data_IF_669829453809
#
_entry.id   IF_669829453809
#
_cell.length_a   1.000
_cell.length_b   1.000
_cell.length_c   1.000
_cell.angle_alpha   90.00
_cell.angle_beta   90.00
_cell.angle_gamma   90.00
#
_symmetry.space_group_name_H-M   'P 1'
#
loop_
_entity.id
_entity.type
_entity.pdbx_description
1 polymer ?
#
# COMPACT_ATOMS: atom_id res chain seq x y z
N UNK A 1 -14.37 -7.57 -28.38
CA UNK A 1 -13.24 -7.14 -28.62
C UNK A 1 -13.68 -5.95 -28.62
N UNK A 2 -14.35 -4.86 -28.67
CA UNK A 2 -14.13 -3.58 -28.63
C UNK A 2 -13.72 -3.04 -27.20
N UNK A 3 -14.63 -3.88 -25.92
CA UNK A 3 -14.79 -4.13 -24.54
C UNK A 3 -13.28 -4.44 -23.96
N UNK A 4 -12.77 -5.61 -24.45
CA UNK A 4 -11.45 -6.25 -24.15
C UNK A 4 -10.73 -5.61 -24.59
N UNK A 5 -10.78 -4.49 -25.99
CA UNK A 5 -9.76 -3.75 -26.44
C UNK A 5 -9.15 -2.01 -25.43
N UNK A 6 -10.69 -2.26 -24.96
CA UNK A 6 -10.47 -0.72 -23.79
C UNK A 6 -10.02 -1.13 -22.22
N UNK A 7 -10.04 -2.54 -21.96
CA UNK A 7 -9.76 -3.03 -20.75
C UNK A 7 -8.25 -3.03 -21.22
N UNK A 8 -7.49 -4.02 -22.51
CA UNK A 8 -6.04 -3.67 -22.36
C UNK A 8 -5.59 -2.57 -22.60
N UNK A 9 -6.04 -1.50 -23.02
CA UNK A 9 -5.61 -0.22 -23.30
C UNK A 9 -5.76 0.75 -21.94
N UNK A 10 -6.47 0.35 -21.21
CA UNK A 10 -6.67 1.17 -19.88
C UNK A 10 -5.67 0.30 -18.56
N UNK A 11 -5.12 -1.27 -18.81
CA UNK A 11 -4.46 -1.62 -17.84
C UNK A 11 -2.94 -1.43 -18.88
N UNK A 12 -2.80 -0.71 -19.94
CA UNK A 12 -1.29 -0.63 -20.39
C UNK A 12 -1.31 1.13 -19.93
N UNK A 13 -2.39 1.60 -19.82
CA UNK A 13 -2.19 2.39 -19.28
C UNK A 13 -1.82 3.29 -18.33
N UNK A 14 -2.79 2.44 -17.33
CA UNK A 14 -2.45 2.35 -15.50
C UNK A 14 -0.52 1.80 -14.65
N UNK A 15 -0.34 0.76 -15.77
CA UNK A 15 0.96 0.28 -16.05
C UNK A 15 2.15 1.87 -16.20
N UNK A 16 1.46 1.93 -17.28
CA UNK A 16 2.31 2.78 -17.87
C UNK A 16 2.83 4.16 -16.62
N UNK A 17 1.49 4.72 -16.35
CA UNK A 17 1.50 5.84 -15.34
C UNK A 17 2.19 4.97 -14.08
N UNK A 18 2.38 3.93 -13.63
CA UNK A 18 2.77 3.04 -12.60
C UNK A 18 4.25 3.23 -13.03
N UNK A 19 4.76 3.39 -13.79
CA UNK A 19 6.28 3.13 -14.18
C UNK A 19 6.64 4.67 -13.93
N UNK A 20 6.57 5.80 -14.57
CA UNK A 20 6.42 6.75 -14.76
C UNK A 20 6.54 7.79 -13.49
N UNK A 21 5.79 7.37 -12.22
CA UNK A 21 5.55 7.42 -10.78
C UNK A 21 6.68 6.74 -10.28
N UNK A 22 7.31 5.61 -10.52
CA UNK A 22 8.19 4.92 -10.18
C UNK A 22 9.17 5.53 -10.46
N UNK A 23 9.82 5.73 -11.42
CA UNK A 23 11.01 6.65 -12.01
C UNK A 23 11.19 8.21 -11.22
N UNK A 24 10.03 8.65 -11.19
CA UNK A 24 9.91 9.89 -11.05
C UNK A 24 10.61 9.96 -9.03
N UNK A 25 10.19 9.27 -8.36
CA UNK A 25 10.32 8.42 -7.48
C UNK A 25 11.52 8.79 -7.11
N UNK A 26 12.13 7.48 -7.84
CA UNK A 26 13.83 7.11 -7.65
C UNK A 26 14.26 8.31 -7.95
N UNK A 27 14.41 9.50 -9.24
CA UNK A 27 14.69 10.31 -9.03
C UNK A 27 14.39 11.62 -8.34
N UNK A 28 13.77 11.65 -7.74
CA UNK A 28 13.73 12.38 -6.16
C UNK A 28 13.91 12.15 -5.11
N UNK A 29 14.08 10.64 -4.71
CA UNK A 29 14.80 10.15 -3.97
C UNK A 29 16.49 10.06 -4.01
N UNK A 30 17.03 10.19 -5.30
CA UNK A 30 18.25 9.89 -5.58
C UNK A 30 18.85 11.50 -5.62
N UNK A 31 18.28 12.45 -5.86
CA UNK A 31 18.37 13.81 -5.90
C UNK A 31 18.58 14.58 -4.77
N UNK A 32 17.99 14.31 -3.82
CA UNK A 32 17.52 14.29 -2.32
C UNK A 32 16.78 15.29 -2.42
N UNK A 33 15.28 15.26 -3.12
CA UNK A 33 14.80 16.14 -2.87
C UNK A 33 13.22 15.46 -3.03
N UNK A 34 13.15 14.47 -2.14
CA UNK A 34 12.12 13.66 -1.67
C UNK A 34 11.95 14.08 -0.54
N UNK A 35 11.20 14.73 0.52
CA UNK A 35 10.92 14.77 1.82
C UNK A 35 10.21 14.07 2.52
N UNK A 36 10.76 13.40 3.89
CA UNK A 36 9.44 13.20 4.57
C UNK A 36 8.40 13.68 5.20
N UNK A 37 7.51 13.51 5.01
CA UNK A 37 6.35 14.38 5.74
C UNK A 37 5.46 13.95 6.64
N UNK A 38 5.99 14.16 8.13
CA UNK A 38 5.34 13.22 9.10
C UNK A 38 4.49 14.16 9.48
N UNK A 39 2.91 13.84 9.38
CA UNK A 39 2.26 13.80 9.59
C UNK A 39 1.12 13.25 11.08
N UNK A 40 0.08 13.39 11.85
CA UNK A 40 -0.54 13.11 12.68
C UNK A 40 -1.58 11.86 12.00
N UNK A 41 -2.02 10.74 11.56
CA UNK A 41 -2.40 10.13 11.46
C UNK A 41 -3.01 8.59 11.77
N UNK A 42 -4.39 8.77 11.60
CA UNK A 42 -5.01 7.11 12.50
C UNK A 42 -4.97 5.97 12.09
N UNK A 43 -3.83 5.10 13.07
CA UNK A 43 -3.60 4.01 12.71
C UNK A 43 -4.57 3.06 11.72
N UNK A 44 -5.70 3.08 12.49
CA UNK A 44 -6.73 2.16 11.94
C UNK A 44 -7.46 2.22 10.56
N UNK A 45 -7.40 4.04 10.04
CA UNK A 45 -7.90 4.30 9.43
C UNK A 45 -7.06 3.73 7.91
N UNK A 46 -5.20 3.77 8.33
CA UNK A 46 -4.80 3.81 7.09
C UNK A 46 -4.32 1.94 6.87
N UNK A 47 -4.71 1.17 7.70
CA UNK A 47 -4.61 -0.10 7.74
C UNK A 47 -5.72 -0.81 7.34
N UNK A 48 -6.97 -0.01 7.47
CA UNK A 48 -8.34 -0.17 6.72
C UNK A 48 -8.08 -0.02 5.39
N UNK A 49 -7.42 0.84 5.00
CA UNK A 49 -7.40 1.36 3.46
C UNK A 49 -6.34 0.53 2.70
N UNK A 50 -5.37 -0.06 3.27
CA UNK A 50 -4.06 -0.99 2.91
C UNK A 50 -4.62 -2.32 2.84
N UNK A 51 -5.78 -2.89 3.68
CA UNK A 51 -6.23 -3.93 4.02
C UNK A 51 -7.38 -3.96 2.74
N UNK A 52 -8.06 -3.38 2.59
CA UNK A 52 -9.51 -2.72 1.95
C UNK A 52 -8.95 -3.28 -0.21
N UNK A 53 -7.99 -2.35 -0.39
CA UNK A 53 -7.40 -2.67 -1.13
C UNK A 53 -6.10 -4.08 -2.15
N UNK A 54 -5.99 -5.01 -0.43
CA UNK A 54 -5.07 -5.93 -1.13
C UNK A 54 -6.00 -7.64 -1.07
N UNK A 55 -6.95 -7.03 -0.31
CA UNK A 55 -7.92 -8.48 -0.11
C UNK A 55 -8.69 -8.36 -0.90
N UNK A 56 -9.24 -7.86 -2.24
CA UNK A 56 -9.17 -7.75 -3.41
C UNK A 56 -8.91 -8.20 -4.44
N UNK A 57 -7.62 -8.07 -4.34
CA UNK A 57 -6.97 -8.62 -5.41
C UNK A 57 -6.56 -10.39 -5.15
N UNK A 58 -6.44 -10.20 -3.59
CA UNK A 58 -5.96 -12.02 -2.88
C UNK A 58 -7.46 -12.63 -3.66
N UNK A 59 -8.41 -11.81 -3.12
CA UNK A 59 -9.60 -12.67 -3.33
C UNK A 59 -9.63 -13.16 -5.01
N UNK A 60 -9.44 -12.29 -5.65
CA UNK A 60 -9.89 -12.46 -6.95
C UNK A 60 -8.66 -13.68 -7.81
N UNK A 61 -7.71 -13.74 -7.14
CA UNK A 61 -6.87 -14.48 -7.11
C UNK A 61 -6.54 -16.16 -6.46
N UNK A 62 -7.73 -15.93 -5.29
CA UNK A 62 -8.27 -17.30 -4.91
C UNK A 62 -7.39 -17.32 -3.65
N UNK A 63 -6.44 -16.56 -3.15
CA UNK A 63 -5.44 -16.80 -2.41
C UNK A 63 -6.36 -16.32 -0.77
N UNK A 64 -5.64 -17.08 0.33
CA UNK A 64 -5.99 -16.58 1.43
C UNK A 64 -5.52 -15.55 1.95
N UNK A 65 -5.78 -14.15 2.40
CA UNK A 65 -5.58 -12.90 3.15
C UNK A 65 -5.92 -13.23 4.22
N UNK A 66 -4.83 -13.24 4.95
CA UNK A 66 -4.58 -13.08 7.06
C UNK A 66 -4.09 -12.08 7.21
N UNK A 67 -4.75 -11.33 8.69
CA UNK A 67 -4.38 -10.34 9.55
C UNK A 67 -4.34 -10.38 10.45
N UNK A 68 -2.71 -10.09 10.62
CA UNK A 68 -2.59 -9.82 12.34
C UNK A 68 -1.80 -8.55 12.83
N UNK A 69 -2.57 -7.78 13.54
CA UNK A 69 -2.74 -6.21 14.42
C UNK A 69 -2.16 -6.68 15.76
N UNK A 70 -1.43 -6.25 16.41
CA UNK A 70 -0.96 -5.65 17.41
C UNK A 70 -2.26 -4.73 18.24
N UNK A 71 -3.18 -5.51 19.20
CA UNK A 71 -4.05 -4.47 19.93
C UNK A 71 -3.65 -3.29 20.39
N UNK A 72 -2.51 -3.40 21.38
CA UNK A 72 -1.60 -2.40 21.70
C UNK A 72 -0.46 -1.13 21.12
N UNK A 73 -1.26 -1.25 19.37
CA UNK A 73 -0.83 -0.44 18.85
C UNK A 73 -1.24 0.99 19.30
N UNK A 74 -0.64 2.20 19.34
CA UNK A 74 -1.32 3.61 19.76
C UNK A 74 -2.24 4.29 18.41
N UNK A 75 -3.31 4.22 18.61
CA UNK A 75 -4.45 4.70 18.04
C UNK A 75 -4.11 5.96 16.84
N UNK A 76 -2.83 6.58 17.12
CA UNK A 76 -2.30 7.99 15.99
C UNK A 76 -1.18 7.93 16.26
N UNK A 77 -0.42 7.72 15.43
CA UNK A 77 0.97 8.07 15.50
C UNK A 77 1.27 9.01 14.48
N UNK A 78 2.31 9.83 14.35
CA UNK A 78 2.92 10.36 13.97
C UNK A 78 4.11 10.07 12.93
N UNK A 79 3.90 10.26 11.31
CA UNK A 79 4.33 9.61 10.34
C UNK A 79 4.38 9.92 9.29
N UNK A 80 5.15 9.73 7.59
CA UNK A 80 4.81 10.30 6.70
C UNK A 80 3.89 8.83 5.91
N UNK A 81 2.35 8.66 6.11
CA UNK A 81 1.52 8.09 6.11
C UNK A 81 1.01 7.64 4.55
N UNK A 82 1.63 8.21 4.10
CA UNK A 82 1.41 8.36 1.95
C UNK A 82 2.82 6.99 1.89
N UNK A 83 4.09 6.96 2.37
CA UNK A 83 5.14 6.72 2.26
C UNK A 83 5.24 5.15 3.10
N UNK A 84 4.54 5.08 4.15
CA UNK A 84 3.89 3.79 5.12
C UNK A 84 3.25 2.82 4.11
N UNK A 85 2.18 3.26 3.58
CA UNK A 85 1.13 2.99 2.52
C UNK A 85 1.90 2.40 1.18
N UNK A 86 2.58 3.33 0.55
CA UNK A 86 3.24 3.17 -0.23
C UNK A 86 3.98 1.54 0.10
N UNK A 87 5.15 1.30 1.23
CA UNK A 87 5.65 1.11 1.31
C UNK A 87 5.16 -0.75 1.33
N UNK A 88 4.13 -0.93 2.28
CA UNK A 88 3.24 -1.55 2.30
C UNK A 88 2.20 -2.07 1.15
N UNK A 89 2.02 -1.62 0.34
CA UNK A 89 1.62 -1.65 -0.81
C UNK A 89 2.38 -2.33 -1.60
N UNK A 90 3.53 -2.01 -2.01
CA UNK A 90 4.15 -2.45 -2.86
C UNK A 90 4.76 -4.16 -2.32
N UNK A 91 5.02 -4.30 -0.84
CA UNK A 91 5.61 -5.51 -0.76
C UNK A 91 3.90 -6.34 -0.61
N UNK A 92 2.71 -6.14 -0.79
CA UNK A 92 1.96 -7.41 -0.39
C UNK A 92 1.47 -6.88 -1.56
N UNK A 93 1.36 -6.12 -2.81
CA UNK A 93 1.23 -6.48 -4.21
C UNK A 93 2.14 -7.51 -4.79
N UNK A 94 3.34 -7.44 -4.43
CA UNK A 94 4.37 -8.18 -4.90
C UNK A 94 4.10 -9.91 -3.72
N UNK A 95 3.71 -9.88 -2.67
CA UNK A 95 3.39 -10.80 -2.47
C UNK A 95 2.39 -11.82 -2.96
N UNK A 96 0.72 -11.13 -3.24
CA UNK A 96 0.05 -11.75 -3.80
C UNK A 96 0.16 -11.76 -5.23
N UNK A 97 1.27 -11.19 -6.11
CA UNK A 97 1.45 -11.60 -7.41
C UNK A 97 2.37 -12.60 -7.63
N UNK A 98 3.44 -12.70 -6.69
CA UNK A 98 4.13 -13.95 -6.71
C UNK A 98 3.90 -15.74 -5.85
N UNK A 99 2.78 -15.27 -5.38
CA UNK A 99 2.05 -16.49 -4.65
C UNK A 99 0.83 -16.69 -6.02
N UNK A 100 0.86 -18.01 -6.16
CA UNK A 100 -0.21 -18.91 -7.49
C UNK A 100 -1.61 -19.28 -6.13
N UNK A 101 -0.91 -19.89 -5.22
CA UNK A 101 -1.60 -20.78 -4.17
C UNK A 101 -1.18 -20.78 -2.69
N UNK A 102 -2.27 -20.51 -2.13
CA UNK A 102 -2.26 -20.51 -0.50
C UNK A 102 -2.45 -19.31 -0.22
N UNK A 103 -1.76 -18.30 0.73
CA UNK A 103 -1.69 -17.17 1.35
C UNK A 103 -0.39 -16.19 1.49
N UNK A 104 -0.99 -15.14 1.68
CA UNK A 104 -0.53 -13.51 2.03
C UNK A 104 -0.83 -13.26 3.68
N UNK A 105 -0.22 -13.23 4.04
CA UNK A 105 0.02 -12.66 5.73
C UNK A 105 0.75 -11.01 5.78
N UNK A 106 -0.29 -10.51 6.52
CA UNK A 106 0.16 -9.03 7.13
C UNK A 106 0.10 -9.25 8.57
N UNK A 107 1.67 -8.75 9.01
CA UNK A 107 1.13 -8.85 10.59
C UNK A 107 2.33 -7.44 10.94
N UNK A 108 1.71 -6.79 12.09
CA UNK A 108 1.85 -5.35 12.45
C UNK A 108 2.41 -6.28 14.28
N UNK A 109 3.06 -5.51 14.57
CA UNK A 109 3.34 -5.47 15.96
C UNK A 109 4.14 -4.29 16.52
N UNK A 110 4.16 -3.91 17.41
CA UNK A 110 4.57 -2.58 18.21
C UNK A 110 5.80 -2.63 19.32
N UNK A 111 6.81 -2.04 19.51
CA UNK A 111 7.01 -1.72 21.15
C UNK A 111 7.07 -0.47 21.34
N UNK A 112 6.89 -0.40 22.35
CA UNK A 112 7.38 0.68 23.15
C UNK A 112 8.77 1.14 22.91
N UNK A 113 9.03 2.41 22.76
CA UNK A 113 10.55 2.56 23.01
C UNK A 113 11.04 3.58 24.01
N UNK A 114 9.91 4.37 24.36
CA UNK A 114 9.63 5.46 25.25
C UNK A 114 8.44 6.11 25.60
N UNK A 115 8.14 6.90 26.48
CA UNK A 115 6.73 7.80 26.87
C UNK A 115 5.99 7.90 25.60
N UNK A 116 6.60 8.80 24.63
CA UNK A 116 5.91 9.19 23.42
C UNK A 116 6.27 8.26 21.99
N UNK A 117 7.65 7.08 22.17
CA UNK A 117 8.18 6.38 20.85
C UNK A 117 7.91 5.34 20.84
N UNK A 118 7.50 5.02 20.02
CA UNK A 118 7.23 3.51 19.40
C UNK A 118 7.65 2.82 18.00
N UNK A 119 8.38 1.75 18.35
CA UNK A 119 8.82 1.02 17.18
C UNK A 119 7.79 -0.28 16.83
N UNK A 120 7.68 -0.09 15.62
CA UNK A 120 6.59 -0.59 14.32
C UNK A 120 7.32 -1.37 13.77
N UNK A 121 6.66 -2.94 13.63
CA UNK A 121 7.24 -3.99 12.63
C UNK A 121 6.11 -4.06 11.75
N UNK A 122 6.56 -4.01 10.37
CA UNK A 122 5.50 -4.42 9.05
C UNK A 122 6.24 -5.50 9.18
N UNK A 123 5.55 -6.95 8.95
CA UNK A 123 5.77 -7.80 8.21
C UNK A 123 4.88 -8.44 7.16
N UNK A 124 5.16 -8.85 6.01
CA UNK A 124 4.85 -9.31 5.01
C UNK A 124 5.17 -10.87 4.48
N UNK A 125 4.09 -11.51 4.79
CA UNK A 125 4.49 -13.35 4.31
C UNK A 125 3.77 -13.59 3.64
N UNK A 126 4.09 -14.26 2.46
CA UNK A 126 3.48 -15.27 1.72
C UNK A 126 4.30 -16.53 1.74
N UNK A 127 3.48 -17.28 1.06
CA UNK A 127 3.39 -18.85 0.42
C UNK A 127 3.99 -19.56 -0.38
N UNK A 128 4.44 -18.62 -1.44
CA UNK A 128 4.55 -18.32 -2.68
C UNK A 128 5.99 -18.32 -3.14
N UNK A 129 6.24 -19.07 -4.69
CA UNK A 129 7.81 -19.29 -5.12
C UNK A 129 8.95 -18.93 -4.23
N UNK A 130 8.97 -17.81 -3.62
CA UNK A 130 10.19 -17.67 -2.57
C UNK A 130 11.45 -17.17 -3.74
N UNK A 131 12.78 -16.97 -2.38
CA UNK A 131 13.83 -16.31 -3.56
C UNK A 131 14.90 -17.34 -3.53
N UNK A 132 15.57 -17.59 -4.26
CA UNK A 132 16.80 -18.45 -4.56
C UNK A 132 17.55 -17.55 -3.70
N UNK A 133 18.48 -18.49 -2.73
CA UNK A 133 19.54 -17.76 -1.98
C UNK A 133 20.76 -16.48 -3.04
N UNK A 134 20.90 -16.92 -3.67
CA UNK A 134 21.88 -16.25 -4.55
C UNK A 134 21.90 -15.05 -4.97
N UNK A 135 20.01 -14.86 -5.17
CA UNK A 135 19.00 -13.66 -5.94
C UNK A 135 19.03 -13.02 -4.62
N UNK A 136 18.82 -13.49 -3.14
CA UNK A 136 18.67 -12.66 -2.20
C UNK A 136 19.14 -11.47 -2.23
N UNK A 137 20.70 -11.31 -2.21
CA UNK A 137 21.26 -10.17 -2.95
C UNK A 137 20.87 -9.21 -3.47
N UNK A 138 20.34 -9.35 -3.91
CA UNK A 138 19.64 -8.25 -5.62
C UNK A 138 18.50 -7.90 -5.33
N UNK A 139 18.03 -8.67 -4.74
CA UNK A 139 15.99 -8.55 -5.01
C UNK A 139 15.94 -6.51 -4.71
N UNK A 140 16.76 -6.10 -4.43
CA UNK A 140 16.56 -4.35 -3.49
C UNK A 140 17.30 -3.79 -5.02
N UNK A 141 17.84 -4.22 -6.08
CA UNK A 141 18.55 -3.47 -7.28
C UNK A 141 16.98 -3.09 -8.45
N UNK A 142 17.67 -2.07 -8.17
CA UNK A 142 16.53 -1.65 -9.54
C UNK A 142 16.63 -2.14 -10.56
N UNK A 143 15.18 -2.34 -11.37
CA UNK A 143 15.42 -3.04 -12.72
C UNK A 143 15.75 -4.31 -13.21
N UNK A 144 15.87 -4.73 -11.91
CA UNK A 144 16.48 -6.63 -11.58
C UNK A 144 14.99 -7.43 -11.55
N UNK A 145 14.94 -8.36 -12.12
CA UNK A 145 14.01 -9.29 -11.81
C UNK A 145 14.77 -10.20 -11.97
N UNK A 146 14.19 -11.27 -10.82
CA UNK A 146 14.63 -12.83 -10.78
C UNK A 146 13.32 -13.97 -11.07
N UNK A 147 14.76 -14.75 -12.27
CA UNK A 147 14.05 -15.37 -12.91
C UNK A 147 13.49 -15.19 -14.10
N UNK A 148 14.02 -14.41 -14.69
CA UNK A 148 13.11 -13.94 -15.73
C UNK A 148 12.34 -14.26 -17.02
N UNK A 149 12.73 -15.96 -17.51
CA UNK A 149 12.42 -17.03 -18.44
C UNK A 149 11.09 -17.24 -17.17
N UNK A 150 11.12 -17.12 -16.17
CA UNK A 150 9.63 -18.29 -15.57
C UNK A 150 8.75 -17.22 -15.19
N UNK A 151 9.41 -15.78 -14.77
CA UNK A 151 8.27 -14.96 -14.29
C UNK A 151 8.24 -13.92 -15.43
N UNK A 152 8.74 -14.10 -17.09
CA UNK A 152 8.19 -13.53 -18.56
C UNK A 152 6.67 -13.16 -18.32
N UNK A 153 5.61 -13.58 -17.72
CA UNK A 153 4.30 -13.73 -17.66
C UNK A 153 3.38 -12.22 -16.25
N UNK A 154 4.87 -12.62 -15.54
CA UNK A 154 3.91 -11.55 -14.57
C UNK A 154 4.82 -10.14 -14.29
N UNK A 155 3.57 -9.40 -14.50
CA UNK A 155 3.87 -7.81 -15.03
C UNK A 155 4.51 -7.28 -13.78
N UNK A 156 5.21 -6.12 -14.11
CA UNK A 156 6.19 -5.52 -12.85
C UNK A 156 7.37 -4.80 -13.79
N UNK A 157 7.21 -3.65 -13.27
CA UNK A 157 8.71 -2.91 -13.24
C UNK A 157 9.73 -3.26 -13.14
N UNK A 158 10.12 -4.07 -11.90
CA UNK A 158 11.02 -4.19 -11.33
C UNK A 158 11.76 -2.91 -10.54
N UNK A 159 11.04 -1.81 -9.93
CA UNK A 159 11.40 -0.76 -9.18
C UNK A 159 10.68 -1.11 -7.96
N UNK A 160 9.61 -1.77 -7.23
CA UNK A 160 8.96 -1.65 -6.41
C UNK A 160 9.35 -1.77 -5.06
N UNK A 161 10.64 -2.97 -4.99
CA UNK A 161 11.57 -3.42 -3.79
C UNK A 161 12.43 -2.50 -3.70
N UNK A 162 13.16 -1.90 -4.81
CA UNK A 162 13.99 -0.45 -4.23
C UNK A 162 13.81 0.44 -3.85
N UNK A 163 12.35 1.33 -4.62
CA UNK A 163 11.95 2.39 -3.69
C UNK A 163 11.29 1.96 -2.13
N UNK A 164 11.14 0.55 -1.89
CA UNK A 164 10.58 0.21 -0.84
C UNK A 164 11.93 0.73 0.02
N UNK A 165 13.14 -0.01 -0.56
CA UNK A 165 14.57 0.03 0.47
C UNK A 165 14.77 1.63 0.46
N UNK A 166 14.96 2.26 -0.19
CA UNK A 166 15.22 3.57 -0.25
C UNK A 166 14.33 4.32 0.77
N UNK A 167 12.98 4.02 0.34
CA UNK A 167 11.69 5.10 0.99
C UNK A 167 12.10 5.10 2.85
N UNK A 168 12.40 3.47 3.35
CA UNK A 168 12.88 3.07 4.59
C UNK A 168 13.96 3.49 4.95
N UNK A 169 14.63 3.52 4.34
CA UNK A 169 16.29 3.90 4.51
C UNK A 169 16.10 5.81 4.85
N UNK A 170 15.15 6.78 3.94
CA UNK A 170 14.67 8.02 4.24
C UNK A 170 13.81 7.95 5.45
N UNK A 171 13.18 6.91 5.69
CA UNK A 171 12.55 7.27 7.07
C UNK A 171 13.65 6.72 8.35
N UNK A 172 13.94 6.47 8.31
CA UNK A 172 15.46 5.89 9.52
C UNK A 172 15.42 4.35 9.88
N UNK A 173 14.18 3.48 8.74
CA UNK A 173 13.86 2.49 9.42
C UNK A 173 14.78 1.37 8.94
N UNK A 174 14.62 -0.17 8.88
CA UNK A 174 15.03 -1.17 8.70
C UNK A 174 14.34 -1.90 7.59
N UNK A 175 14.81 -2.42 6.65
CA UNK A 175 14.21 -3.56 5.51
C UNK A 175 14.99 -4.64 5.65
N UNK A 176 14.75 -5.66 5.92
CA UNK A 176 15.00 -7.54 6.00
C UNK A 176 14.36 -8.57 5.32
N UNK A 177 14.86 -9.38 4.51
CA UNK A 177 13.95 -10.47 3.93
C UNK A 177 14.27 -11.80 4.56
N UNK A 178 13.91 -12.79 4.56
CA UNK A 178 13.64 -14.27 5.00
C UNK A 178 12.85 -14.54 3.74
N UNK A 179 13.61 -15.57 2.79
CA UNK A 179 12.98 -16.34 1.65
C UNK A 179 13.73 -17.70 2.01
N UNK A 180 12.72 -18.71 1.38
CA UNK A 180 12.77 -20.12 1.06
C UNK A 180 12.36 -20.45 0.07
N UNK A 181 13.30 -20.65 -1.61
CA UNK A 181 12.61 -20.92 -2.69
C UNK A 181 11.76 -21.96 -2.78
N UNK A 182 10.77 -21.82 -3.56
CA UNK A 182 9.42 -23.05 -3.11
C UNK A 182 8.68 -22.60 -2.14
N UNK A 183 8.94 -21.96 -1.05
CA UNK A 183 8.41 -21.94 0.01
C UNK A 183 7.72 -20.87 0.36
N UNK A 184 8.15 -19.69 0.23
CA UNK A 184 7.99 -17.76 0.63
C UNK A 184 8.78 -17.57 1.32
N UNK A 185 8.54 -16.02 1.14
CA UNK A 185 8.98 -15.12 1.65
C UNK A 185 8.52 -14.15 2.54
N UNK A 186 9.31 -14.05 3.24
CA UNK A 186 9.10 -12.59 4.41
C UNK A 186 9.85 -11.67 4.96
N UNK A 187 9.57 -10.60 4.10
CA UNK A 187 9.78 -9.25 3.97
C UNK A 187 9.21 -8.92 5.87
N UNK A 188 10.29 -8.04 6.04
CA UNK A 188 9.85 -7.17 7.76
C UNK A 188 10.39 -5.58 7.59
N UNK A 189 9.72 -4.47 7.58
CA UNK A 189 10.23 -3.45 7.66
C UNK A 189 9.90 -2.88 8.85
N UNK A 190 10.92 -2.18 9.67
CA UNK A 190 10.75 -1.35 10.95
C UNK A 190 10.90 -0.04 11.22
N UNK A 191 9.93 0.38 11.72
CA UNK A 191 9.92 1.66 11.52
C UNK A 191 10.20 2.49 13.02
N UNK A 192 10.61 3.52 13.47
CA UNK A 192 10.38 4.70 14.19
C UNK A 192 9.80 5.50 14.00
N UNK A 193 8.35 5.65 15.26
CA UNK A 193 7.33 6.95 14.98
C UNK A 193 6.56 6.99 16.31
N UNK A 194 6.71 8.48 16.38
CA UNK A 194 6.29 9.07 17.72
C UNK A 194 4.91 9.21 17.68
N UNK A 195 4.17 8.83 19.14
CA UNK A 195 2.88 8.36 19.50
C UNK A 195 2.17 9.64 19.62
N UNK A 196 0.96 9.70 19.25
CA UNK A 196 0.27 11.23 19.24
C UNK A 196 -0.75 10.97 20.04
N UNK A 197 -1.47 9.76 20.21
CA UNK A 197 -2.45 9.24 21.39
C UNK A 197 -2.01 8.09 21.98
N UNK A 198 -2.26 8.27 22.81
CA UNK A 198 -1.52 6.34 23.55
C UNK A 198 -3.05 5.70 23.92
N UNK A 199 -3.94 6.32 23.14
CA UNK A 199 -5.44 5.44 23.39
C UNK A 199 -4.59 3.87 22.19
N UNK A 200 -5.02 2.89 22.59
CA UNK A 200 -4.73 1.26 22.20
C UNK A 200 -5.80 1.43 20.75
N UNK A 201 -5.51 0.85 19.55
CA UNK A 201 -6.06 0.52 18.49
C UNK A 201 -7.36 -0.15 19.07
N UNK A 202 -6.79 -1.31 20.23
CA UNK A 202 -7.47 -2.77 20.38
C UNK A 202 -7.46 -3.77 19.34
N UNK A 203 -8.67 -4.45 19.15
CA UNK A 203 -8.82 -5.75 18.01
C UNK A 203 -9.17 -5.18 16.70
N UNK A 204 -8.41 -4.78 15.63
CA UNK A 204 -8.11 -4.90 14.63
C UNK A 204 -8.20 -5.75 13.52
N UNK A 205 -9.48 -6.44 13.06
CA UNK A 205 -9.51 -7.72 12.43
C UNK A 205 -10.04 -7.24 11.08
N UNK A 206 -10.00 -8.31 9.81
CA UNK A 206 -10.79 -8.05 8.34
C UNK A 206 -12.15 -7.46 8.48
N UNK A 207 -12.99 -7.93 9.77
CA UNK A 207 -14.26 -7.37 9.31
C UNK A 207 -14.46 -5.78 9.92
N UNK A 208 -12.97 -5.32 10.77
CA UNK A 208 -13.01 -3.86 10.50
C UNK A 208 -12.70 -3.04 10.20
N UNK A 209 -12.24 -3.48 8.57
CA UNK A 209 -12.06 -2.66 7.37
C UNK A 209 -13.04 -1.99 6.99
N UNK A 210 -14.59 -2.70 7.19
CA UNK A 210 -15.76 -2.35 6.97
C UNK A 210 -16.04 -0.70 7.91
N UNK A 211 -15.70 -0.76 9.16
CA UNK A 211 -16.02 0.16 9.69
C UNK A 211 -15.65 1.64 9.63
N UNK A 212 -14.66 1.83 9.34
CA UNK A 212 -14.09 3.33 8.39
C UNK A 212 -14.87 4.12 7.55
N UNK A 213 -15.51 3.07 6.92
CA UNK A 213 -16.46 3.59 5.48
C UNK A 213 -17.81 3.49 6.19
N UNK A 214 -18.43 2.80 7.23
CA UNK A 214 -19.30 2.99 7.56
C UNK A 214 -19.88 4.11 8.30
N UNK A 215 -19.16 5.30 8.70
CA UNK A 215 -19.15 6.48 9.16
C UNK A 215 -19.16 7.63 8.43
N UNK A 216 -19.02 7.20 7.11
CA UNK A 216 -19.12 8.14 6.29
C UNK A 216 -20.12 7.42 4.61
N UNK A 217 -21.37 6.63 5.34
CA UNK A 217 -22.30 6.88 4.14
C UNK A 217 -22.63 7.91 3.90
N UNK A 218 -22.24 8.74 2.54
CA UNK A 218 -22.41 10.17 2.15
C UNK A 218 -24.35 9.98 2.48
N UNK A 219 -24.32 11.01 3.56
CA UNK A 219 -25.84 11.29 3.85
C UNK A 219 -25.74 12.39 3.44
N UNK A 220 -26.74 13.01 2.48
CA UNK A 220 -26.97 14.02 2.00
C UNK A 220 -27.65 14.85 3.30
N UNK A 221 -27.18 15.86 3.93
CA UNK A 221 -26.54 16.79 4.91
C UNK A 221 -27.48 17.85 4.66
N UNK A 222 -27.92 18.40 3.42
CA UNK A 222 -28.55 19.22 3.11
C UNK A 222 -29.01 19.27 1.49
N UNK A 223 -30.49 19.97 1.36
CA UNK A 223 -30.47 20.35 -0.38
C UNK A 223 -30.31 21.69 -0.63
N UNK A 224 -29.87 22.48 -1.50
CA UNK A 224 -29.85 23.51 -1.71
C UNK A 224 -30.49 23.36 -3.42
N UNK A 225 -31.98 23.47 -3.59
CA UNK A 225 -32.14 23.43 -4.84
C UNK A 225 -31.92 24.49 -5.45
N UNK A 226 -32.01 25.88 -4.83
CA UNK A 226 -31.19 27.31 -5.13
C UNK A 226 -29.91 27.75 -5.24
N UNK A 227 -29.16 26.46 -4.85
CA UNK A 227 -27.73 27.30 -4.98
C UNK A 227 -27.37 27.38 -6.52
N UNK A 228 -26.25 28.47 -6.61
CA UNK A 228 -25.79 28.20 -7.56
C UNK A 228 -24.11 27.80 -7.75
N UNK A 229 -23.70 27.22 -8.19
CA UNK A 229 -22.08 26.22 -8.25
C UNK A 229 -21.34 26.55 -9.20
N UNK A 230 -19.91 26.91 -9.05
CA UNK A 230 -19.02 27.41 -10.43
C UNK A 230 -18.53 26.50 -10.09
N UNK A 231 -18.15 25.27 -11.06
CA UNK A 231 -17.09 24.65 -11.09
C UNK A 231 -16.34 25.27 -12.66
N UNK A 232 -14.87 24.82 -12.09
CA UNK A 232 -13.89 25.20 -12.75
C UNK A 232 -12.83 24.13 -12.81
N UNK A 233 -12.81 23.33 -13.84
CA UNK A 233 -11.33 22.22 -14.26
C UNK A 233 -11.02 22.46 -15.45
N UNK A 234 -9.88 21.73 -16.04
CA UNK A 234 -9.52 22.00 -17.13
C UNK A 234 -9.54 20.59 -17.68
N UNK A 235 -10.50 19.61 -16.98
CA UNK A 235 -10.02 18.05 -17.28
C UNK A 235 -12.23 17.96 -17.58
N UNK A 236 -12.25 17.99 -18.64
CA UNK A 236 -13.79 17.57 -19.18
C UNK A 236 -14.53 16.30 -17.90
N UNK A 237 -13.94 15.71 -17.69
CA UNK A 237 -14.29 14.24 -17.00
C UNK A 237 -14.40 14.74 -15.77
N UNK A 238 -13.41 15.45 -15.19
CA UNK A 238 -13.93 16.06 -13.96
C UNK A 238 -15.21 16.69 -13.63
N UNK A 239 -14.93 17.92 -14.99
CA UNK A 239 -16.45 19.00 -14.95
C UNK A 239 -17.98 17.68 -14.81
N UNK A 240 -17.80 16.26 -15.25
CA UNK A 240 -18.96 16.04 -15.76
C UNK A 240 -18.93 14.87 -14.68
N UNK A 241 -17.87 14.38 -13.82
CA UNK A 241 -18.52 13.69 -12.47
C UNK A 241 -18.93 14.37 -11.35
N UNK A 242 -18.62 15.94 -11.03
CA UNK A 242 -18.91 16.72 -10.56
C UNK A 242 -20.48 17.03 -10.72
N UNK A 243 -20.54 17.39 -11.98
CA UNK A 243 -21.87 17.74 -12.21
C UNK A 243 -22.71 16.63 -12.17
N UNK A 244 -22.73 15.26 -12.09
CA UNK A 244 -23.24 14.08 -11.90
C UNK A 244 -23.59 14.21 -10.15
N UNK A 245 -22.45 14.37 -9.21
CA UNK A 245 -22.57 14.11 -8.07
C UNK A 245 -23.62 15.05 -7.60
N UNK A 246 -23.97 16.42 -7.74
CA UNK A 246 -24.46 17.64 -8.04
C UNK A 246 -25.80 17.56 -8.44
N UNK A 247 -26.33 16.55 -9.65
CA UNK A 247 -27.41 16.71 -10.07
C UNK A 247 -28.53 16.38 -8.87
N UNK A 248 -27.90 15.01 -8.12
CA UNK A 248 -29.38 15.23 -6.81
C UNK A 248 -29.29 15.64 -5.86
N UNK A 249 -28.65 16.79 -5.51
CA UNK A 249 -29.00 17.43 -4.20
C UNK A 249 -29.39 18.83 -4.71
#
# INVERSE_FOLDING_TARGET
>A
EVAENAKNIQGASKLLLTLINDILDISKIKSGKMEIVNVSYETGALFSEIVNMIWIKAKEKGLEFKLQVDPSIPSMLCGDEVRIKQILINLLSNAVKYTSEGSVTLSIRCERQTFNRVRVWYAVEDTGQGVKKENIPYIFNAFRRVDEEKNRYIEGTGLGLSIVQQLVELMGGEISVNSVYTKGSKFIVMLEQDIVDEKELGTFTLASRSRVHEGESYQQSFEAPDAHILVVDDNDMNLTVVSKLLADT
#
